data_IF_222214209136
#
_entry.id   IF_222214209136
#
_cell.length_a   1.000
_cell.length_b   1.000
_cell.length_c   1.000
_cell.angle_alpha   90.00
_cell.angle_beta   90.00
_cell.angle_gamma   90.00
#
_symmetry.space_group_name_H-M   'P 1'
#
loop_
_entity.id
_entity.type
_entity.pdbx_description
1 polymer ?
#
# COMPACT_ATOMS: atom_id res chain seq x y z
N UNK A 1 -7.52 3.31 -22.10
CA UNK A 1 -6.63 4.11 -21.87
C UNK A 1 -6.16 3.29 -20.29
N UNK A 2 -4.83 2.82 -20.72
CA UNK A 2 -3.92 2.06 -19.58
C UNK A 2 -4.25 3.22 -18.19
N UNK A 3 -4.59 3.25 -17.50
CA UNK A 3 -4.76 3.55 -16.31
C UNK A 3 -3.26 3.47 -15.73
N UNK A 4 -2.57 4.13 -15.23
CA UNK A 4 -1.01 4.43 -14.65
C UNK A 4 -1.91 4.43 -13.01
N UNK A 5 -0.59 3.69 -12.43
CA UNK A 5 -0.47 3.75 -11.19
C UNK A 5 0.08 5.45 -10.38
N UNK A 6 -0.85 6.04 -9.94
CA UNK A 6 -0.35 6.90 -9.25
C UNK A 6 0.67 6.84 -7.90
N UNK A 7 1.80 6.91 -7.87
CA UNK A 7 2.19 6.56 -5.74
C UNK A 7 2.16 7.95 -5.07
N UNK A 8 1.78 8.50 -4.18
CA UNK A 8 1.67 9.51 -3.19
C UNK A 8 2.72 9.12 -2.25
N UNK A 9 3.44 9.84 -1.48
CA UNK A 9 3.91 9.49 -0.85
C UNK A 9 3.66 10.92 0.37
N UNK A 10 2.65 10.70 1.30
CA UNK A 10 2.16 11.94 2.08
C UNK A 10 3.33 12.01 3.60
N UNK A 11 4.24 10.70 3.51
CA UNK A 11 5.45 11.08 4.76
C UNK A 11 5.85 10.23 4.46
N UNK A 12 7.28 10.02 5.24
CA UNK A 12 8.23 9.27 5.61
C UNK A 12 7.90 7.88 5.96
N UNK A 13 6.26 7.53 6.45
CA UNK A 13 5.91 6.19 6.75
C UNK A 13 4.86 6.30 6.47
N UNK A 14 4.09 6.79 5.30
CA UNK A 14 2.85 6.34 4.36
C UNK A 14 3.03 6.73 3.31
N UNK A 15 2.72 5.93 2.34
CA UNK A 15 2.37 5.84 1.06
C UNK A 15 1.24 5.38 0.44
N UNK A 16 0.73 6.48 -0.58
CA UNK A 16 -0.70 5.60 -1.12
C UNK A 16 -0.46 5.00 -2.80
N UNK A 17 -0.64 4.22 -3.24
CA UNK A 17 -1.08 3.99 -4.48
C UNK A 17 -2.92 4.26 -5.06
N UNK A 18 -2.96 4.67 -6.12
CA UNK A 18 -4.24 5.00 -7.05
C UNK A 18 -4.09 4.31 -8.17
N UNK A 19 -5.41 3.52 -8.51
CA UNK A 19 -5.41 3.13 -10.27
C UNK A 19 -6.94 2.79 -9.76
N UNK A 20 -7.43 3.15 -11.27
CA UNK A 20 -8.90 3.59 -11.26
C UNK A 20 -9.80 3.64 -10.08
N UNK A 21 -9.49 4.79 -9.80
CA UNK A 21 -10.17 5.24 -8.58
C UNK A 21 -10.06 4.03 -7.09
N UNK A 22 -9.18 3.11 -7.10
CA UNK A 22 -9.04 2.38 -5.91
C UNK A 22 -7.63 2.64 -5.36
N UNK A 23 -8.20 3.15 -3.66
CA UNK A 23 -6.76 3.80 -3.05
C UNK A 23 -6.23 2.19 -2.00
N UNK A 24 -5.15 2.35 -2.15
CA UNK A 24 -4.78 1.49 -1.16
C UNK A 24 -3.01 2.35 -0.33
N UNK A 25 -3.40 2.05 0.79
CA UNK A 25 -2.57 3.03 1.49
C UNK A 25 -1.41 1.94 2.21
N UNK A 26 0.04 2.46 2.23
CA UNK A 26 1.12 1.34 2.63
C UNK A 26 1.33 2.49 3.87
N UNK A 27 1.55 1.92 5.16
CA UNK A 27 1.49 2.52 6.56
C UNK A 27 2.87 1.85 7.39
N UNK A 28 4.00 2.14 7.95
CA UNK A 28 5.41 1.43 8.75
C UNK A 28 4.35 1.57 10.09
N UNK A 29 3.65 0.80 10.75
CA UNK A 29 3.77 0.19 12.23
C UNK A 29 5.13 -0.28 12.72
N UNK A 30 5.17 1.04 13.88
CA UNK A 30 6.95 0.67 14.79
C UNK A 30 6.38 -0.15 15.91
N UNK A 31 6.13 -1.52 16.06
CA UNK A 31 5.87 -2.51 16.99
C UNK A 31 7.05 -3.33 17.49
N UNK A 32 8.00 -2.66 17.77
CA UNK A 32 9.07 -3.44 18.07
C UNK A 32 9.52 -4.45 17.46
N UNK A 33 9.87 -5.79 17.44
CA UNK A 33 10.37 -6.65 16.70
C UNK A 33 8.96 -7.30 15.57
N UNK A 34 7.78 -6.82 15.68
CA UNK A 34 6.95 -6.85 14.55
C UNK A 34 7.02 -5.61 13.54
N UNK A 35 8.01 -4.58 14.08
CA UNK A 35 7.74 -3.44 13.05
C UNK A 35 7.92 -3.85 11.61
N UNK A 36 6.88 -3.15 10.94
CA UNK A 36 6.57 -3.43 9.16
C UNK A 36 5.97 -2.42 8.55
N UNK A 37 5.47 -2.52 7.09
CA UNK A 37 4.31 -1.98 6.46
C UNK A 37 3.48 -2.83 6.29
N UNK A 38 2.12 -1.83 6.85
CA UNK A 38 0.93 -2.34 6.80
C UNK A 38 -0.06 -2.08 5.56
N UNK A 39 -0.62 -2.80 4.88
CA UNK A 39 -1.20 -2.21 3.69
C UNK A 39 -2.43 -2.51 4.03
N UNK A 40 -3.49 -1.54 3.82
CA UNK A 40 -4.76 -1.02 3.78
C UNK A 40 -5.63 -1.11 2.53
N UNK A 41 -6.78 -1.14 2.35
CA UNK A 41 -7.57 -0.87 1.30
C UNK A 41 -8.68 -0.46 1.82
N UNK A 42 -8.59 0.55 1.89
CA UNK A 42 -10.07 1.36 2.59
C UNK A 42 -9.30 1.38 4.03
N UNK A 43 -10.41 1.03 5.21
CA UNK A 43 -9.98 0.86 6.42
C UNK A 43 -10.02 -0.94 6.79
N UNK A 44 -9.58 -1.53 5.86
CA UNK A 44 -9.51 -2.94 5.99
C UNK A 44 -7.82 -2.90 5.71
N UNK A 45 -7.22 -3.85 6.77
CA UNK A 45 -5.89 -4.24 6.91
C UNK A 45 -5.70 -5.27 6.12
N UNK A 46 -4.99 -5.26 4.90
CA UNK A 46 -4.89 -6.85 3.95
C UNK A 46 -3.86 -7.48 4.54
N UNK A 47 -2.63 -7.15 5.15
CA UNK A 47 -1.31 -7.81 5.13
C UNK A 47 -0.60 -6.71 5.75
N UNK A 48 0.33 -7.79 6.96
CA UNK A 48 1.67 -6.59 7.09
C UNK A 48 2.75 -7.47 6.52
N UNK A 49 3.86 -6.92 5.51
CA UNK A 49 5.17 -6.99 5.01
C UNK A 49 5.99 -6.46 6.18
N UNK A 50 7.53 -7.20 6.10
CA UNK A 50 8.64 -6.45 6.49
C UNK A 50 9.31 -5.30 5.71
N UNK A 51 8.86 -5.36 4.63
CA UNK A 51 9.61 -4.83 3.81
C UNK A 51 8.54 -3.76 2.91
N UNK A 52 9.22 -2.13 2.26
CA UNK A 52 8.28 -1.59 1.78
C UNK A 52 8.09 -2.12 0.25
N UNK A 53 9.10 -3.00 -0.18
CA UNK A 53 9.31 -3.57 -1.63
C UNK A 53 7.87 -4.35 -1.45
N UNK A 54 8.15 -5.38 -0.71
CA UNK A 54 6.95 -6.07 -0.85
C UNK A 54 5.77 -5.94 -0.66
N UNK A 55 5.34 -4.82 0.23
CA UNK A 55 3.93 -3.63 0.97
C UNK A 55 3.49 -3.32 -0.73
N UNK A 56 4.86 -2.35 -1.53
CA UNK A 56 4.04 -2.03 -2.75
C UNK A 56 4.28 -2.99 -3.76
N UNK A 57 4.82 -3.86 -4.19
CA UNK A 57 4.13 -5.36 -4.83
C UNK A 57 2.94 -5.51 -4.72
N UNK A 58 2.49 -5.62 -3.09
CA UNK A 58 1.15 -6.02 -2.73
C UNK A 58 0.02 -4.91 -3.22
N UNK A 59 0.20 -3.46 -2.69
CA UNK A 59 -0.80 -2.66 -3.09
C UNK A 59 -0.78 -2.36 -4.52
N UNK A 60 0.36 -2.48 -5.31
CA UNK A 60 0.43 -2.35 -6.70
C UNK A 60 -0.98 -3.61 -7.26
N UNK A 61 -0.25 -4.77 -7.04
CA UNK A 61 -1.35 -5.93 -7.10
C UNK A 61 -2.98 -5.95 -6.70
N UNK A 62 -2.98 -5.04 -5.44
CA UNK A 62 -4.51 -5.14 -4.66
C UNK A 62 -5.44 -3.77 -6.01
N UNK A 63 -4.39 -2.66 -6.20
CA UNK A 63 -5.21 -1.61 -6.86
C UNK A 63 -5.25 -2.04 -8.31
N UNK A 64 -4.68 -2.98 -9.51
CA UNK A 64 -4.72 -3.56 -10.16
C UNK A 64 -6.01 -4.58 -10.25
N UNK A 65 -6.38 -5.61 -9.50
CA UNK A 65 -7.22 -6.91 -9.29
C UNK A 65 -8.65 -6.57 -9.30
N UNK A 66 -8.91 -5.24 -9.33
CA UNK A 66 -10.31 -5.38 -10.03
C UNK A 66 -10.51 -4.14 -10.94
N UNK A 67 -9.23 -3.63 -12.04
CA UNK A 67 -9.54 -3.32 -12.98
C UNK A 67 -10.50 -4.30 -13.75
#
# INVERSE_FOLDING_TARGET
MSQKPTWTKENAHHYAVELAGRRVDLQYEQSGFQSGWAVYAGDRLIERCAELMQARGLALRLATAGA
#
